data_IF_243970005558
#
_entry.id   IF_243970005558
#
_cell.length_a   1.000
_cell.length_b   1.000
_cell.length_c   1.000
_cell.angle_alpha   90.00
_cell.angle_beta   90.00
_cell.angle_gamma   90.00
#
_symmetry.space_group_name_H-M   'P 1'
#
loop_
_entity.id
_entity.type
_entity.pdbx_description
1 polymer ?
#
# COMPACT_ATOMS: atom_id res chain seq x y z
N UNK A 1 -3.17 9.59 6.24
CA UNK A 1 -3.40 8.55 6.73
C UNK A 1 -3.09 7.67 5.39
N UNK A 2 -2.03 6.26 5.85
CA UNK A 2 -1.39 5.22 5.03
C UNK A 2 -2.20 4.07 5.38
N UNK A 3 -2.89 3.09 3.94
CA UNK A 3 -3.38 2.34 4.67
C UNK A 3 -2.27 0.96 4.02
N UNK A 4 -1.82 0.27 4.99
CA UNK A 4 -0.87 -0.64 4.76
C UNK A 4 -1.03 -2.23 4.68
N UNK A 5 -0.98 -3.16 4.07
CA UNK A 5 -1.48 -4.33 3.79
C UNK A 5 -0.48 -5.42 3.69
N UNK A 6 -0.47 -5.78 4.53
CA UNK A 6 0.67 -6.90 4.76
C UNK A 6 0.02 -8.01 5.94
N UNK A 7 0.58 -9.47 5.12
CA UNK A 7 -0.65 -10.13 5.84
C UNK A 7 0.08 -11.16 7.19
N UNK A 8 1.71 -10.59 7.42
CA UNK A 8 2.59 -11.20 8.01
C UNK A 8 2.21 -10.23 9.68
N UNK A 9 2.13 -10.97 10.38
CA UNK A 9 1.57 -9.91 11.53
C UNK A 9 2.43 -9.38 11.89
N UNK A 10 3.62 -9.88 11.89
CA UNK A 10 4.94 -9.12 12.94
C UNK A 10 5.51 -8.01 11.79
N UNK A 11 5.64 -8.14 10.53
CA UNK A 11 6.27 -7.05 9.63
C UNK A 11 4.92 -6.44 9.67
N UNK A 12 3.95 -6.37 9.46
CA UNK A 12 2.77 -5.00 9.40
C UNK A 12 3.12 -4.72 11.03
N UNK A 13 3.26 -5.01 11.74
CA UNK A 13 3.27 -4.06 13.06
C UNK A 13 4.60 -3.60 13.35
N UNK A 14 5.93 -3.88 12.54
CA UNK A 14 6.88 -3.47 12.49
C UNK A 14 6.56 -2.00 11.79
N UNK A 15 6.35 -2.38 10.46
CA UNK A 15 5.91 -1.41 9.61
C UNK A 15 4.82 0.01 9.90
N UNK A 16 4.37 -0.27 10.56
CA UNK A 16 3.01 0.17 11.53
C UNK A 16 3.89 1.79 12.26
N UNK A 17 4.70 0.65 12.94
CA UNK A 17 5.34 1.58 14.22
C UNK A 17 6.64 2.12 13.13
N UNK A 18 7.21 1.58 12.52
CA UNK A 18 8.06 2.74 11.54
C UNK A 18 7.42 4.12 11.12
N UNK A 19 6.30 3.63 10.22
CA UNK A 19 5.04 4.92 9.72
C UNK A 19 5.19 5.51 10.97
N UNK A 20 4.51 5.26 11.78
CA UNK A 20 4.05 6.37 13.05
C UNK A 20 5.18 6.58 13.63
N UNK A 21 6.43 6.53 13.92
CA UNK A 21 7.27 7.02 14.20
C UNK A 21 7.99 8.42 13.75
N UNK A 22 7.74 8.46 12.12
CA UNK A 22 7.60 9.64 11.24
C UNK A 22 6.53 10.21 11.06
N UNK A 23 5.94 10.18 11.88
CA UNK A 23 4.51 11.02 11.99
C UNK A 23 3.66 10.84 11.03
N UNK A 24 3.62 9.92 10.05
CA UNK A 24 2.39 9.38 9.80
C UNK A 24 0.83 8.60 10.32
N UNK A 25 0.05 8.43 10.16
CA UNK A 25 -1.13 7.77 10.49
C UNK A 25 -1.49 6.44 9.72
N UNK A 26 -1.49 5.25 10.21
CA UNK A 26 -1.59 4.18 9.78
C UNK A 26 -2.95 3.15 9.66
N UNK A 27 -3.51 2.58 8.83
CA UNK A 27 -4.29 1.58 9.46
C UNK A 27 -3.77 0.29 8.36
N UNK A 28 -4.12 -0.48 9.46
CA UNK A 28 -2.88 -1.85 9.34
C UNK A 28 -4.16 -3.18 8.57
N UNK A 29 -3.98 -3.35 7.51
CA UNK A 29 -5.17 -4.47 6.79
C UNK A 29 -4.06 -5.85 6.59
N UNK A 30 -4.79 -7.12 6.93
CA UNK A 30 -4.01 -8.21 6.83
C UNK A 30 -4.60 -9.33 5.48
N UNK A 31 -5.42 -8.43 5.38
CA UNK A 31 -6.02 -9.80 3.84
C UNK A 31 -6.65 -9.04 2.93
N UNK A 32 -6.96 -9.44 1.35
CA UNK A 32 -7.46 -8.56 0.49
C UNK A 32 -8.76 -7.75 0.82
N UNK A 33 -9.37 -8.34 1.57
CA UNK A 33 -10.64 -8.09 1.84
C UNK A 33 -10.72 -6.98 2.96
N UNK A 34 -9.85 -7.10 4.48
CA UNK A 34 -9.61 -6.64 5.14
C UNK A 34 -9.55 -4.60 4.10
N UNK A 35 -8.65 -4.95 3.81
CA UNK A 35 -7.78 -4.08 2.61
C UNK A 35 -8.94 -3.25 2.07
N UNK A 36 -10.02 -3.55 1.57
CA UNK A 36 -10.96 -3.05 0.57
C UNK A 36 -11.51 -2.52 1.56
N UNK A 37 -12.71 -3.39 2.33
CA UNK A 37 -13.40 -2.67 3.66
C UNK A 37 -13.13 -1.61 4.43
N UNK A 38 -12.03 -1.66 4.34
CA UNK A 38 -10.85 -0.32 5.41
C UNK A 38 -11.26 0.95 3.98
N UNK A 39 -10.47 0.72 2.98
CA UNK A 39 -10.57 1.62 2.09
C UNK A 39 -12.05 2.18 2.08
N UNK A 40 -12.95 1.22 1.84
CA UNK A 40 -14.15 1.77 1.48
C UNK A 40 -14.88 2.79 2.87
N UNK A 41 -14.48 2.39 4.18
CA UNK A 41 -14.71 2.92 5.33
C UNK A 41 -14.28 4.46 5.29
N UNK A 42 -12.37 4.55 5.23
CA UNK A 42 -12.00 5.56 5.46
C UNK A 42 -11.54 6.54 4.09
N UNK A 43 -11.78 6.00 2.62
CA UNK A 43 -11.01 6.77 1.73
C UNK A 43 -10.87 8.01 1.51
N UNK A 44 -11.76 9.17 2.27
CA UNK A 44 -11.11 10.41 2.32
C UNK A 44 -10.08 10.80 2.93
N UNK A 45 -9.55 9.48 3.83
CA UNK A 45 -8.19 10.32 4.83
C UNK A 45 -7.35 9.41 4.66
N UNK A 46 -7.63 8.31 3.44
CA UNK A 46 -6.49 7.59 3.18
C UNK A 46 -5.66 7.98 2.16
N UNK A 47 -4.22 8.73 2.36
CA UNK A 47 -3.64 9.30 0.79
C UNK A 47 -2.72 8.32 0.46
N UNK A 48 -2.42 7.47 0.71
CA UNK A 48 -2.10 6.09 -0.01
C UNK A 48 -1.83 4.74 0.57
N UNK A 49 -1.99 3.93 -0.34
CA UNK A 49 -1.89 2.30 -0.24
C UNK A 49 -0.77 1.64 -0.54
N UNK A 50 -0.45 0.94 0.60
CA UNK A 50 1.25 0.14 0.19
C UNK A 50 0.36 -1.43 -0.01
N UNK A 51 0.48 -2.32 -0.31
CA UNK A 51 0.01 -3.40 -0.51
C UNK A 51 0.99 -4.44 -1.00
N UNK A 52 1.20 -5.38 -0.23
CA UNK A 52 1.71 -7.17 -0.89
C UNK A 52 0.20 -7.89 -1.83
N UNK A 53 1.46 -7.97 -2.95
CA UNK A 53 0.11 -8.81 -4.27
C UNK A 53 -0.11 -10.35 -3.42
N UNK A 54 0.62 -10.86 -2.56
CA UNK A 54 0.04 -12.44 -2.35
C UNK A 54 -0.38 -12.11 -0.95
N UNK A 55 -1.57 -11.73 -0.81
CA UNK A 55 -2.66 -11.42 0.37
C UNK A 55 -3.29 -12.68 0.46
N UNK A 56 -3.92 -13.25 1.72
CA UNK A 56 -4.97 -14.37 1.76
C UNK A 56 -6.79 -13.22 1.44
N UNK A 57 -7.29 -14.29 1.48
CA UNK A 57 -9.16 -14.16 0.94
C UNK A 57 -9.09 -13.29 -0.61
N UNK A 58 -8.43 -12.47 -0.54
CA UNK A 58 -8.21 -11.51 -2.04
C UNK A 58 -6.92 -11.27 -1.67
N UNK A 59 -6.77 -11.39 -3.33
CA UNK A 59 -5.18 -11.26 -3.66
C UNK A 59 -4.90 -9.59 -3.34
N UNK A 60 -3.94 -9.03 -3.56
CA UNK A 60 -3.30 -7.74 -3.55
C UNK A 60 -3.79 -7.14 -4.61
N UNK A 61 -3.17 -8.01 -6.12
CA UNK A 61 -4.00 -6.89 -7.26
C UNK A 61 -5.33 -6.96 -7.27
N UNK A 62 -6.41 -7.83 -6.62
CA UNK A 62 -7.52 -7.76 -7.25
C UNK A 62 -8.23 -6.75 -6.05
N UNK A 63 -7.96 -6.96 -4.98
CA UNK A 63 -7.72 -5.72 -4.09
C UNK A 63 -7.45 -4.31 -4.45
N UNK A 64 -6.36 -4.25 -5.23
CA UNK A 64 -6.00 -2.99 -5.72
C UNK A 64 -7.58 -2.21 -7.20
N UNK A 65 -7.55 -3.50 -7.34
CA UNK A 65 -8.70 -3.17 -8.52
C UNK A 65 -10.37 -3.08 -8.00
N UNK A 66 -10.59 -3.39 -6.77
CA UNK A 66 -11.55 -3.34 -6.27
C UNK A 66 -11.66 -1.80 -5.65
N UNK A 67 -10.48 -1.73 -5.36
CA UNK A 67 -10.47 -0.21 -4.45
C UNK A 67 -10.01 0.95 -5.65
N UNK A 68 -9.44 0.70 -6.63
CA UNK A 68 -9.18 1.77 -7.92
C UNK A 68 -10.62 1.95 -8.17
N UNK A 69 -11.68 0.73 -8.37
CA UNK A 69 -12.80 0.93 -8.54
C UNK A 69 -13.42 2.58 -8.52
N UNK A 70 -13.56 1.72 -6.50
CA UNK A 70 -14.18 2.85 -6.12
C UNK A 70 -14.08 4.39 -6.44
N UNK A 71 -12.37 4.40 -6.10
CA UNK A 71 -11.44 5.95 -6.15
C UNK A 71 -10.74 5.66 -7.49
N UNK A 72 -10.91 6.22 -8.31
CA UNK A 72 -10.59 6.42 -9.40
C UNK A 72 -8.77 7.02 -9.10
N UNK A 73 -8.91 7.89 -8.15
CA UNK A 73 -7.95 8.60 -7.65
C UNK A 73 -6.71 8.16 -7.12
N UNK A 74 -7.04 6.89 -6.60
CA UNK A 74 -5.79 5.83 -5.69
C UNK A 74 -5.08 6.12 -6.07
N UNK A 75 -4.00 6.42 -4.51
CA UNK A 75 -2.90 6.42 -5.09
C UNK A 75 -2.04 5.45 -4.58
N UNK A 76 -1.45 4.59 -4.91
CA UNK A 76 -1.00 2.64 -4.47
C UNK A 76 0.32 2.56 -4.94
N UNK A 77 1.05 2.05 -3.86
CA UNK A 77 2.61 1.11 -4.28
C UNK A 77 2.29 0.10 -4.01
N UNK A 78 3.01 -0.76 -4.64
CA UNK A 78 3.07 -2.30 -4.40
C UNK A 78 4.61 -2.93 -3.51
N UNK A 79 4.35 -3.80 -2.36
CA UNK A 79 5.47 -3.59 -1.80
C UNK A 79 5.60 -5.39 -2.03
N UNK A 80 6.24 -6.30 -2.93
CA UNK A 80 6.35 -7.45 -2.93
C UNK A 80 7.37 -8.42 -3.61
N UNK A 81 7.55 -9.38 -2.96
CA UNK A 81 8.75 -10.01 -3.44
C UNK A 81 8.89 -10.99 -4.90
N UNK A 82 7.44 -10.13 -5.47
CA UNK A 82 7.10 -10.88 -7.18
C UNK A 82 6.68 -9.58 -7.83
N UNK A 83 7.34 -9.80 -9.05
CA UNK A 83 6.66 -8.98 -10.08
C UNK A 83 5.62 -9.28 -11.23
N UNK A 84 5.04 -8.95 -11.42
CA UNK A 84 3.64 -9.54 -12.33
C UNK A 84 3.77 -8.43 -13.75
N UNK A 85 3.70 -9.42 -14.90
CA UNK A 85 3.50 -7.99 -15.80
C UNK A 85 2.03 -7.55 -15.94
N UNK A 86 1.15 -7.78 -15.11
CA UNK A 86 -0.01 -6.38 -14.92
C UNK A 86 0.27 -5.21 -13.91
N UNK A 87 1.51 -5.77 -12.46
CA UNK A 87 2.20 -4.89 -11.89
C UNK A 87 2.78 -3.27 -13.07
N UNK A 88 3.18 -4.42 -13.45
CA UNK A 88 4.69 -3.28 -14.81
C UNK A 88 3.54 -2.30 -15.68
N UNK A 89 2.44 -2.98 -16.18
CA UNK A 89 1.74 -2.44 -17.26
C UNK A 89 0.72 -1.24 -16.45
N UNK A 90 0.47 -1.47 -14.93
CA UNK A 90 -0.30 -0.43 -14.51
C UNK A 90 1.02 0.62 -13.99
N UNK A 91 1.95 0.45 -13.88
CA UNK A 91 2.78 1.68 -13.34
C UNK A 91 3.24 2.36 -14.91
N UNK A 92 3.26 1.94 -16.07
CA UNK A 92 3.52 2.42 -17.26
C UNK A 92 2.29 3.47 -17.39
N UNK A 93 0.93 2.62 -17.21
CA UNK A 93 0.07 3.46 -17.73
C UNK A 93 -0.65 4.44 -16.22
N UNK A 94 0.30 4.72 -15.38
CA UNK A 94 0.25 5.41 -14.09
C UNK A 94 -0.81 4.90 -13.09
N UNK A 95 -1.43 4.18 -13.33
CA UNK A 95 -2.32 3.47 -12.23
C UNK A 95 -1.72 3.14 -11.12
N UNK A 96 -0.41 2.56 -10.85
CA UNK A 96 0.12 2.60 -9.92
C UNK A 96 1.53 3.41 -9.71
N UNK A 97 1.72 3.85 -8.77
CA UNK A 97 3.09 4.87 -8.30
C UNK A 97 4.17 3.95 -7.99
N UNK A 98 4.15 2.88 -8.00
CA UNK A 98 5.77 2.64 -8.17
C UNK A 98 5.92 0.81 -7.50
N UNK A 99 6.61 0.27 -7.37
CA UNK A 99 7.01 -1.13 -6.51
C UNK A 99 8.41 -0.58 -5.91
N UNK A 100 8.21 -2.10 -4.68
CA UNK A 100 9.58 -2.47 -3.91
C UNK A 100 9.06 -3.59 -3.96
N UNK A 101 10.29 -4.33 -4.39
CA UNK A 101 10.88 -5.34 -4.79
C UNK A 101 11.37 -5.85 -3.38
N UNK A 102 11.02 -6.55 -2.25
CA UNK A 102 11.61 -7.41 -0.85
C UNK A 102 12.20 -8.27 -1.29
N UNK A 103 13.65 -7.97 -0.38
CA UNK A 103 13.72 -7.16 0.62
C UNK A 103 14.10 -5.71 -0.11
N UNK A 104 13.73 -4.51 0.72
CA UNK A 104 14.36 -3.31 -0.22
C UNK A 104 14.41 -2.32 1.27
N UNK A 105 15.39 -1.56 0.31
CA UNK A 105 15.72 -0.63 1.54
C UNK A 105 14.55 0.52 2.16
N UNK A 106 14.97 0.45 3.19
CA UNK A 106 13.93 1.17 4.51
C UNK A 106 14.73 3.02 4.31
N UNK A 107 15.52 3.17 3.87
CA UNK A 107 15.45 4.64 3.88
C UNK A 107 14.65 4.84 2.71
N UNK A 108 14.75 4.60 1.13
CA UNK A 108 14.30 4.02 -0.37
C UNK A 108 12.88 4.21 0.39
N UNK A 109 11.95 3.45 1.39
CA UNK A 109 10.70 3.37 1.09
C UNK A 109 10.06 4.61 1.66
N UNK A 110 10.54 5.38 3.50
CA UNK A 110 10.29 6.31 3.43
C UNK A 110 10.58 7.32 2.33
N UNK A 111 11.81 7.74 2.11
CA UNK A 111 11.85 8.41 0.75
C UNK A 111 10.84 8.86 -0.10
N UNK A 112 10.58 7.53 -0.60
CA UNK A 112 9.26 7.25 -1.28
C UNK A 112 8.13 7.76 -1.04
N UNK A 113 7.64 7.58 0.30
CA UNK A 113 6.42 7.66 1.30
C UNK A 113 6.26 9.01 1.53
N UNK A 114 6.81 9.77 1.93
CA UNK A 114 7.45 11.60 1.70
C UNK A 114 7.26 12.04 0.55
N UNK A 115 8.08 11.51 -0.49
CA UNK A 115 7.68 12.20 -1.64
C UNK A 115 6.20 12.06 -2.31
N UNK A 116 5.19 11.01 -1.86
CA UNK A 116 3.88 10.45 -2.03
C UNK A 116 2.94 11.16 -1.28
N UNK A 117 3.17 11.41 -0.45
CA UNK A 117 2.62 11.64 0.93
C UNK A 117 2.65 13.04 1.41
N UNK A 118 3.98 13.43 0.94
CA UNK A 118 4.24 14.94 2.15
C UNK A 118 4.95 14.10 3.45
N UNK A 119 5.71 15.25 3.80
CA UNK A 119 6.58 14.75 5.10
C UNK A 119 5.24 15.32 6.67
N UNK A 120 4.97 14.06 7.37
CA UNK A 120 4.31 14.48 8.01
C UNK A 120 5.02 15.32 9.32
N UNK A 121 4.30 16.60 9.53
CA UNK A 121 4.81 17.35 11.15
C UNK A 121 4.47 16.93 12.01
#
# INVERSE_FOLDING_TARGET
MILFVEDETKQLKYMQRLLEAEGYRVLGAKDGLEAVTLYKRHSHQIDLVVLDLRLPKLNGWDAFQEMKREDPRLKALVASAYITPEVKSAIKKGELLGLFVKPYSMDDFLTTISDVVGKSD
#
